data_IF_416822108755
#
_entry.id   IF_416822108755
#
_cell.length_a   1.000
_cell.length_b   1.000
_cell.length_c   1.000
_cell.angle_alpha   90.00
_cell.angle_beta   90.00
_cell.angle_gamma   90.00
#
_symmetry.space_group_name_H-M   'P 1'
#
loop_
_entity.id
_entity.type
_entity.pdbx_description
1 polymer ?
#
# COMPACT_ATOMS: atom_id res chain seq x y z
N UNK A 1 -11.32 6.81 15.78
CA UNK A 1 -9.45 6.35 16.23
C UNK A 1 -9.42 6.35 14.27
N UNK A 2 -8.49 7.09 13.97
CA UNK A 2 -8.15 6.49 12.13
C UNK A 2 -7.86 5.27 11.86
N UNK A 3 -8.14 4.63 10.88
CA UNK A 3 -8.43 3.13 10.22
C UNK A 3 -6.81 3.43 9.33
N UNK A 4 -6.63 1.96 9.45
CA UNK A 4 -4.94 1.90 9.13
C UNK A 4 -5.10 2.10 7.47
N UNK A 5 -5.89 2.22 6.68
CA UNK A 5 -6.01 2.84 5.59
C UNK A 5 -5.81 4.34 5.70
N UNK A 6 -6.77 5.18 6.29
CA UNK A 6 -6.50 6.69 6.66
C UNK A 6 -5.13 6.59 7.15
N UNK A 7 -4.40 5.97 7.43
CA UNK A 7 -3.16 6.40 7.97
C UNK A 7 -2.00 6.13 7.23
N UNK A 8 -2.47 5.41 6.16
CA UNK A 8 -1.41 5.09 4.60
C UNK A 8 -1.36 6.02 4.04
N UNK A 9 -2.80 6.53 3.89
CA UNK A 9 -3.35 7.72 2.83
C UNK A 9 -2.26 8.67 3.26
N UNK A 10 -2.54 9.30 4.52
CA UNK A 10 -1.98 10.29 4.92
C UNK A 10 -0.18 9.92 5.21
N UNK A 11 0.54 9.21 4.88
CA UNK A 11 2.08 8.57 4.85
C UNK A 11 2.59 8.68 3.40
N UNK A 12 1.47 8.59 2.59
CA UNK A 12 1.80 8.64 1.15
C UNK A 12 1.74 9.66 0.44
N UNK A 13 0.20 10.65 1.34
CA UNK A 13 -0.04 12.27 0.66
C UNK A 13 0.98 13.19 0.97
N UNK A 14 0.88 12.94 2.42
CA UNK A 14 1.44 14.34 3.44
C UNK A 14 2.80 13.75 3.95
N UNK A 15 3.03 13.02 3.93
CA UNK A 15 4.63 12.57 4.26
C UNK A 15 5.67 12.34 3.52
N UNK A 16 5.15 11.56 2.45
CA UNK A 16 5.68 11.01 1.19
C UNK A 16 6.59 10.28 1.44
N UNK A 17 6.11 8.91 1.71
CA UNK A 17 6.41 8.04 1.67
C UNK A 17 6.27 7.54 0.52
N UNK A 18 6.73 6.89 -0.62
CA UNK A 18 6.21 6.28 -1.87
C UNK A 18 7.14 4.69 -2.10
N UNK A 19 7.37 4.19 -0.88
CA UNK A 19 7.88 3.15 -1.01
C UNK A 19 7.24 1.79 -1.33
N UNK A 20 6.63 1.59 -2.58
CA UNK A 20 5.44 0.46 -2.52
C UNK A 20 5.52 -0.67 -1.74
N UNK A 21 6.92 -1.39 -1.29
CA UNK A 21 7.48 -2.55 -0.89
C UNK A 21 6.73 -2.23 1.10
N UNK A 22 6.30 -0.94 1.46
CA UNK A 22 5.96 -0.54 2.50
C UNK A 22 4.90 -1.20 2.89
N UNK A 23 3.89 -0.53 2.03
CA UNK A 23 2.49 -0.70 1.66
C UNK A 23 2.15 -2.14 1.09
N UNK A 24 2.85 -3.10 0.69
CA UNK A 24 2.77 -4.13 0.45
C UNK A 24 2.85 -5.39 1.36
N UNK A 25 3.28 -4.85 2.71
CA UNK A 25 3.44 -5.62 4.07
C UNK A 25 2.03 -5.29 4.69
N UNK A 26 1.35 -4.29 4.51
CA UNK A 26 0.49 -3.95 5.26
C UNK A 26 -1.27 -4.95 4.19
N UNK A 27 -0.70 -5.65 3.13
CA UNK A 27 -1.79 -6.05 2.41
C UNK A 27 -1.61 -7.49 2.86
N UNK A 28 -0.49 -8.15 3.12
CA UNK A 28 0.36 -9.42 3.43
C UNK A 28 -0.19 -9.55 4.78
N UNK A 29 -0.12 -8.50 5.68
CA UNK A 29 -0.54 -8.81 7.32
C UNK A 29 -2.02 -8.60 7.44
N UNK A 30 -3.39 -8.65 6.08
CA UNK A 30 -3.96 -8.46 5.99
C UNK A 30 -4.48 -6.99 6.16
N UNK A 31 -4.00 -6.03 6.97
CA UNK A 31 -4.27 -5.00 7.35
C UNK A 31 -5.02 -4.40 6.45
N UNK A 32 -4.93 -4.54 5.29
CA UNK A 32 -5.87 -3.59 4.03
C UNK A 32 -6.33 -4.47 3.19
N UNK A 33 -6.87 -4.58 2.15
CA UNK A 33 -6.87 -5.38 1.14
C UNK A 33 -6.25 -4.58 0.04
N UNK A 34 -6.13 -5.55 -1.28
CA UNK A 34 -5.38 -5.40 -2.59
C UNK A 34 -6.01 -3.89 -3.15
N UNK A 35 -7.41 -3.92 -3.02
CA UNK A 35 -7.96 -2.76 -3.56
C UNK A 35 -7.83 -1.20 -3.33
N UNK A 36 -7.38 -1.50 -1.76
CA UNK A 36 -6.91 -0.44 -1.43
C UNK A 36 -5.89 0.31 -1.06
N UNK A 37 -4.52 -0.89 -1.38
CA UNK A 37 -2.91 -0.83 -1.93
C UNK A 37 -2.81 0.10 -3.01
N UNK A 38 -4.05 -0.38 -3.81
CA UNK A 38 -4.15 0.64 -4.97
C UNK A 38 -4.71 1.69 -5.01
N UNK A 39 -5.94 1.84 -4.31
CA UNK A 39 -6.01 3.58 -3.63
C UNK A 39 -5.57 4.22 -3.11
N UNK A 40 -4.57 3.68 -2.11
CA UNK A 40 -3.21 4.37 -1.87
C UNK A 40 -1.94 5.16 -2.54
N UNK A 41 -1.80 4.00 -3.32
CA UNK A 41 -0.40 4.11 -4.54
C UNK A 41 -0.51 3.94 -5.60
N UNK A 42 -1.96 3.94 -5.66
CA UNK A 42 -2.16 3.87 -7.66
C UNK A 42 -1.76 2.81 -8.29
N UNK A 43 -1.10 2.02 -7.90
CA UNK A 43 -0.62 1.00 -8.65
C UNK A 43 -1.39 -0.29 -8.08
N UNK A 44 -1.28 -1.62 -9.08
CA UNK A 44 -1.84 -2.61 -8.71
C UNK A 44 -0.70 -3.38 -8.14
N UNK A 45 -1.95 -4.47 -7.27
CA UNK A 45 -1.10 -4.77 -6.35
C UNK A 45 -0.09 -6.12 -6.70
N UNK A 46 -1.16 -7.06 -7.58
CA UNK A 46 -0.70 -8.01 -8.51
C UNK A 46 0.23 -8.04 -9.31
N UNK A 47 0.03 -6.67 -9.91
CA UNK A 47 1.64 -6.68 -11.15
C UNK A 47 2.45 -6.18 -10.60
N UNK A 48 2.46 -5.25 -9.74
CA UNK A 48 4.05 -4.81 -8.62
C UNK A 48 4.50 -6.64 -8.23
N UNK A 49 3.81 -7.15 -7.33
CA UNK A 49 4.31 -8.27 -6.72
C UNK A 49 4.86 -9.12 -7.72
N UNK A 50 4.85 -9.02 -9.32
CA UNK A 50 5.06 -10.22 -10.34
C UNK A 50 6.60 -9.44 -10.61
N UNK A 51 6.45 -8.33 -10.90
CA UNK A 51 7.44 -7.51 -10.87
C UNK A 51 8.81 -7.94 -10.06
N UNK A 52 9.00 -8.44 -9.18
CA UNK A 52 10.01 -8.26 -8.28
C UNK A 52 10.15 -9.85 -8.27
N UNK A 53 9.85 -10.85 -8.78
CA UNK A 53 11.04 -12.09 -9.33
C UNK A 53 12.51 -11.76 -9.66
N UNK A 54 13.54 -11.80 -8.95
CA UNK A 54 14.81 -11.35 -9.22
C UNK A 54 15.44 -11.60 -7.77
#
# INVERSE_FOLDING_TARGET
>A
MMTQLQQLQMFWNDWGNHELDFYKVYVECKAITKDEYKLVTGQDYDMVAQTQTV
#
